data_IF_631252056298
#
_entry.id   IF_631252056298
#
_cell.length_a   1.000
_cell.length_b   1.000
_cell.length_c   1.000
_cell.angle_alpha   90.00
_cell.angle_beta   90.00
_cell.angle_gamma   90.00
#
_symmetry.space_group_name_H-M   'P 1'
#
loop_
_entity.id
_entity.type
_entity.pdbx_description
1 polymer ?
#
# COMPACT_ATOMS: atom_id res chain seq x y z
N UNK A 1 3.13 -5.35 25.74
CA UNK A 1 1.97 -5.87 24.31
C UNK A 1 2.65 -6.44 23.70
N UNK A 2 1.60 -7.65 23.08
CA UNK A 2 2.71 -8.59 21.36
C UNK A 2 1.75 -7.80 20.27
N UNK A 3 2.42 -8.49 19.75
CA UNK A 3 2.03 -8.56 17.75
C UNK A 3 2.19 -9.56 17.32
N UNK A 4 1.38 -10.19 17.21
CA UNK A 4 1.32 -11.89 16.66
C UNK A 4 0.87 -11.49 14.26
N UNK A 5 1.81 -11.92 13.96
CA UNK A 5 1.45 -12.13 12.64
C UNK A 5 1.93 -13.50 11.98
N UNK A 6 0.98 -14.24 11.25
CA UNK A 6 0.95 -15.52 10.62
C UNK A 6 1.32 -16.67 11.95
N UNK A 7 0.91 -16.46 12.85
CA UNK A 7 1.06 -17.16 14.25
C UNK A 7 2.60 -16.97 14.85
N UNK A 8 3.30 -15.97 14.23
CA UNK A 8 4.61 -15.76 14.96
C UNK A 8 4.62 -13.93 15.61
N UNK A 9 5.00 -14.27 16.78
CA UNK A 9 4.74 -12.71 17.74
C UNK A 9 6.36 -12.27 17.34
N UNK A 10 5.93 -11.23 16.49
CA UNK A 10 6.75 -10.30 16.34
C UNK A 10 7.63 -9.25 17.11
N UNK A 11 6.72 -8.99 17.91
CA UNK A 11 7.31 -7.62 18.62
C UNK A 11 8.46 -8.57 19.53
N UNK A 12 8.84 -10.06 19.68
CA UNK A 12 10.00 -10.41 20.41
C UNK A 12 11.32 -10.69 19.33
N UNK A 13 11.29 -10.27 17.84
CA UNK A 13 12.07 -10.29 17.08
C UNK A 13 12.93 -9.45 17.01
N UNK A 14 14.19 -9.01 16.88
CA UNK A 14 15.76 -8.34 16.72
C UNK A 14 15.02 -7.61 15.66
N UNK A 15 16.20 -6.53 15.07
CA UNK A 15 16.10 -5.90 14.11
C UNK A 15 16.20 -6.09 12.91
N UNK A 16 17.37 -7.44 12.37
CA UNK A 16 17.34 -8.30 11.21
C UNK A 16 15.73 -8.32 10.64
N UNK A 17 15.20 -9.67 12.17
CA UNK A 17 13.56 -10.39 12.42
C UNK A 17 12.72 -9.41 11.86
N UNK A 18 12.43 -8.21 12.18
CA UNK A 18 11.87 -7.51 11.92
C UNK A 18 11.76 -7.02 10.96
N UNK A 19 13.25 -6.43 10.33
CA UNK A 19 13.39 -5.85 8.79
C UNK A 19 12.94 -7.04 7.69
N UNK A 20 13.16 -8.22 8.24
CA UNK A 20 12.62 -9.29 7.47
C UNK A 20 10.97 -9.34 6.89
N UNK A 21 10.27 -9.31 8.24
CA UNK A 21 8.58 -9.20 8.38
C UNK A 21 8.45 -8.05 7.54
N UNK A 22 9.50 -7.04 7.78
CA UNK A 22 8.71 -5.96 6.82
C UNK A 22 8.99 -6.28 5.51
N UNK A 23 10.43 -6.46 5.01
CA UNK A 23 10.25 -6.62 3.57
C UNK A 23 9.30 -7.91 2.86
N UNK A 24 8.98 -8.50 3.79
CA UNK A 24 8.44 -9.97 2.95
C UNK A 24 6.86 -9.89 3.47
N UNK A 25 6.72 -9.59 4.42
CA UNK A 25 4.85 -9.60 4.61
C UNK A 25 4.29 -8.21 4.59
N UNK A 26 4.79 -6.95 4.35
CA UNK A 26 4.22 -5.80 4.95
C UNK A 26 4.20 -4.90 3.49
N UNK A 27 3.14 -4.50 3.32
CA UNK A 27 2.83 -3.47 1.88
C UNK A 27 2.69 -2.08 2.45
N UNK A 28 3.14 -0.76 2.50
CA UNK A 28 3.02 0.30 2.98
C UNK A 28 2.60 1.25 2.03
N UNK A 29 1.65 1.57 2.53
CA UNK A 29 1.03 3.00 1.77
C UNK A 29 0.93 4.07 2.42
N UNK A 30 1.56 5.46 1.91
CA UNK A 30 1.89 6.36 2.86
C UNK A 30 0.88 7.80 1.95
N UNK A 31 0.46 8.71 2.82
CA UNK A 31 0.16 10.08 2.31
C UNK A 31 0.76 10.72 1.61
N UNK A 32 2.20 10.59 1.53
CA UNK A 32 2.91 11.64 0.18
C UNK A 32 3.95 10.42 -0.34
N UNK A 33 2.93 9.72 -0.81
CA UNK A 33 3.63 8.78 -1.89
C UNK A 33 4.51 7.84 -2.01
N UNK A 34 5.55 8.76 -0.80
CA UNK A 34 7.19 8.22 -0.92
C UNK A 34 7.62 7.19 -2.57
N UNK A 35 7.46 7.97 -3.56
CA UNK A 35 8.06 7.38 -4.95
C UNK A 35 9.34 7.68 -5.01
N UNK A 36 10.44 6.72 -5.62
CA UNK A 36 11.67 6.99 -5.85
C UNK A 36 11.91 7.69 -6.88
N UNK A 37 12.03 9.31 -6.81
CA UNK A 37 12.44 9.94 -7.97
C UNK A 37 13.11 9.50 -9.47
N UNK A 38 13.91 9.00 -8.44
CA UNK A 38 15.11 8.39 -10.21
C UNK A 38 14.45 7.52 -10.28
N UNK A 39 13.77 6.76 -10.29
CA UNK A 39 12.94 5.60 -10.59
C UNK A 39 11.74 5.75 -11.86
N UNK A 40 11.47 5.30 -12.51
CA UNK A 40 10.50 5.69 -13.40
C UNK A 40 9.13 4.89 -13.05
N UNK A 41 7.84 4.62 -13.51
CA UNK A 41 6.87 4.01 -12.61
C UNK A 41 6.91 2.57 -12.67
N UNK A 42 7.31 1.38 -14.05
CA UNK A 42 7.23 0.81 -14.11
C UNK A 42 8.74 -0.21 -12.85
N UNK A 43 9.79 0.65 -12.81
CA UNK A 43 10.95 0.01 -11.44
C UNK A 43 10.39 0.71 -10.23
N UNK A 44 9.63 1.62 -10.14
CA UNK A 44 8.96 2.14 -8.66
C UNK A 44 8.11 1.12 -8.05
N UNK A 45 7.12 0.58 -9.05
CA UNK A 45 6.10 -0.73 -8.70
C UNK A 45 7.14 -1.85 -8.34
N UNK A 46 8.10 -1.83 -8.99
CA UNK A 46 9.01 -3.51 -8.66
C UNK A 46 9.83 -3.48 -7.45
N UNK A 47 10.15 -2.20 -7.04
CA UNK A 47 11.15 -2.27 -6.28
C UNK A 47 11.02 -3.04 -5.25
N UNK A 48 10.10 -2.51 -4.50
CA UNK A 48 9.92 -3.84 -3.04
C UNK A 48 9.83 -5.25 -3.60
N UNK A 49 9.23 -5.09 -4.64
CA UNK A 49 8.82 -7.05 -4.72
C UNK A 49 10.43 -7.45 -5.11
N UNK A 50 11.24 -6.91 -5.53
CA UNK A 50 12.47 -7.03 -6.02
C UNK A 50 13.53 -7.31 -4.70
N UNK A 51 13.57 -6.34 -4.15
CA UNK A 51 13.92 -6.41 -2.33
C UNK A 51 13.27 -7.39 -1.85
N UNK A 52 12.04 -8.21 -1.54
CA UNK A 52 11.78 -9.38 -1.33
C UNK A 52 11.79 -10.25 -2.15
N UNK A 53 12.94 -10.42 -3.33
CA UNK A 53 12.89 -11.80 -3.56
C UNK A 53 11.46 -12.56 -4.61
N UNK A 54 10.60 -11.65 -4.59
CA UNK A 54 9.79 -12.04 -4.97
C UNK A 54 8.73 -11.15 -6.47
N UNK A 55 9.68 -10.43 -7.22
CA UNK A 55 9.27 -9.87 -8.04
C UNK A 55 9.06 -10.90 -9.55
N UNK A 56 7.69 -10.89 -9.89
CA UNK A 56 6.83 -11.43 -10.84
C UNK A 56 6.39 -9.96 -12.26
N UNK A 57 7.20 -10.40 -13.14
CA UNK A 57 6.69 -9.48 -14.13
C UNK A 57 5.20 -9.43 -14.86
N UNK A 58 4.46 -10.22 -14.62
CA UNK A 58 3.07 -10.53 -15.35
C UNK A 58 2.03 -9.86 -13.95
N UNK A 59 2.38 -10.40 -12.96
CA UNK A 59 1.94 -9.81 -11.26
C UNK A 59 2.14 -8.22 -11.61
N UNK A 60 3.20 -7.53 -11.51
CA UNK A 60 3.22 -6.00 -11.81
C UNK A 60 2.60 -5.70 -13.40
N UNK A 61 2.66 -5.83 -13.99
CA UNK A 61 2.14 -5.22 -15.38
C UNK A 61 0.27 -5.46 -15.31
N UNK A 62 -0.02 -6.69 -14.47
CA UNK A 62 -1.66 -6.98 -14.12
C UNK A 62 -2.02 -5.72 -13.30
N UNK A 63 -1.24 -5.46 -12.21
CA UNK A 63 -1.47 -4.35 -11.46
C UNK A 63 -1.07 -3.24 -11.82
N UNK A 64 -0.19 -2.91 -12.64
CA UNK A 64 -0.40 -1.53 -14.08
C UNK A 64 -1.79 -1.09 -14.91
N UNK A 65 -2.11 -2.10 -15.56
CA UNK A 65 -3.13 -2.54 -15.66
C UNK A 65 -4.16 -1.87 -15.07
N UNK A 66 -4.42 -2.70 -13.66
CA UNK A 66 -6.27 -2.68 -13.12
C UNK A 66 -6.16 -1.00 -12.38
N UNK A 67 -4.61 -0.19 -12.22
CA UNK A 67 -4.53 0.62 -11.51
C UNK A 67 -4.06 1.81 -12.81
N UNK A 68 -5.01 1.60 -14.16
CA UNK A 68 -4.92 2.39 -15.39
C UNK A 68 -3.37 3.34 -15.43
N UNK A 69 -2.31 2.60 -15.26
CA UNK A 69 -1.10 2.57 -15.35
C UNK A 69 0.29 2.24 -16.62
N UNK A 70 -0.96 1.46 -17.44
CA UNK A 70 -0.16 1.28 -18.40
C UNK A 70 0.22 2.00 -19.21
N UNK A 71 -0.18 2.92 -19.59
CA UNK A 71 0.45 4.37 -20.58
C UNK A 71 1.51 4.83 -19.91
N UNK A 72 1.70 4.74 -18.50
CA UNK A 72 2.48 5.53 -17.49
C UNK A 72 3.85 4.81 -16.85
N UNK A 73 4.24 3.91 -17.46
CA UNK A 73 4.93 2.60 -17.22
C UNK A 73 6.71 3.25 -17.09
N UNK A 74 6.68 4.12 -18.16
CA UNK A 74 7.78 5.02 -18.57
C UNK A 74 8.15 6.68 -18.12
N UNK A 75 6.69 6.90 -17.74
CA UNK A 75 6.95 8.19 -16.76
C UNK A 75 7.42 8.02 -14.97
N UNK A 76 8.60 9.14 -15.03
CA UNK A 76 9.21 9.28 -13.47
C UNK A 76 7.83 9.99 -12.95
N UNK A 77 7.83 10.19 -11.57
CA UNK A 77 7.19 10.86 -10.56
C UNK A 77 6.46 12.10 -10.63
N UNK A 78 7.83 12.76 -11.05
CA UNK A 78 7.35 13.95 -11.53
C UNK A 78 6.89 14.37 -12.31
N UNK A 79 6.32 13.35 -13.26
CA UNK A 79 5.42 13.89 -14.67
C UNK A 79 3.77 13.14 -14.78
N UNK A 80 3.76 12.61 -13.03
CA UNK A 80 2.76 12.05 -12.86
C UNK A 80 1.70 13.43 -11.91
N UNK A 81 0.30 13.28 -12.33
CA UNK A 81 -0.97 13.32 -11.35
C UNK A 81 -1.11 13.19 -10.18
N UNK A 82 -1.07 13.83 -8.73
CA UNK A 82 -1.43 12.90 -7.64
C UNK A 82 -1.97 11.73 -7.39
N UNK A 83 -3.28 11.46 -8.33
CA UNK A 83 -3.73 10.30 -8.35
C UNK A 83 -3.07 8.78 -8.75
N UNK A 84 -2.33 9.87 -9.76
CA UNK A 84 -1.71 8.72 -10.52
C UNK A 84 -0.59 8.31 -10.15
N UNK A 85 0.50 8.93 -8.72
CA UNK A 85 1.62 8.53 -7.96
C UNK A 85 0.92 7.89 -6.90
N UNK A 86 -0.17 7.94 -6.19
CA UNK A 86 -0.92 6.99 -5.75
C UNK A 86 -1.11 5.73 -6.03
N UNK A 87 -1.80 5.51 -6.98
CA UNK A 87 -1.85 4.13 -7.82
C UNK A 87 -0.86 3.53 -7.74
N UNK A 88 0.48 4.44 -8.09
CA UNK A 88 1.61 3.61 -8.57
C UNK A 88 2.69 2.96 -6.88
N UNK A 89 2.38 3.83 -5.96
CA UNK A 89 2.23 3.59 -4.66
C UNK A 89 1.69 2.43 -4.32
N UNK A 90 0.26 2.36 -4.35
CA UNK A 90 -0.53 0.71 -4.07
C UNK A 90 0.30 0.06 -5.08
N UNK A 91 0.18 -0.01 -6.42
CA UNK A 91 0.77 -1.08 -7.36
C UNK A 91 2.35 -1.72 -6.34
N UNK A 92 3.14 -1.20 -5.80
CA UNK A 92 4.18 -1.13 -5.42
C UNK A 92 3.75 -1.76 -4.46
N UNK A 93 3.21 -1.64 -3.18
CA UNK A 93 2.95 -2.35 -2.07
C UNK A 93 2.26 -3.75 -2.42
N UNK A 94 1.52 -3.86 -3.24
CA UNK A 94 0.85 -5.09 -3.86
C UNK A 94 1.70 -5.88 -4.75
N UNK A 95 2.93 -5.39 -5.29
CA UNK A 95 3.79 -6.23 -6.01
C UNK A 95 4.37 -7.05 -5.33
N UNK A 96 4.92 -6.95 -3.72
CA UNK A 96 5.57 -8.07 -2.68
C UNK A 96 4.62 -9.09 -2.45
N UNK A 97 3.47 -8.95 -2.58
CA UNK A 97 2.35 -9.77 -2.62
C UNK A 97 2.06 -10.04 -0.53
N UNK A 98 1.99 -8.82 -0.06
CA UNK A 98 1.85 -9.02 1.52
C UNK A 98 1.00 -9.70 2.29
N UNK A 99 1.27 -9.87 3.34
CA UNK A 99 0.12 -10.39 4.11
C UNK A 99 -1.27 -8.94 4.97
N UNK A 100 -0.21 -8.14 4.35
CA UNK A 100 -0.66 -7.09 5.25
C UNK A 100 -0.51 -5.69 4.68
N UNK A 101 -0.96 -5.13 4.34
CA UNK A 101 -1.15 -3.89 3.99
C UNK A 101 -1.47 -2.83 5.52
N UNK A 102 -0.22 -1.40 5.07
CA UNK A 102 -0.51 -0.39 6.14
C UNK A 102 -0.90 0.73 5.64
N UNK A 103 -2.09 1.58 5.52
CA UNK A 103 -1.88 2.39 4.59
C UNK A 103 -2.46 3.49 5.69
N UNK A 104 -1.52 4.73 5.49
CA UNK A 104 -1.79 6.04 6.52
C UNK A 104 -2.35 7.31 5.44
N UNK A 105 -3.40 7.41 5.56
CA UNK A 105 -4.13 8.23 5.03
C UNK A 105 -4.15 8.57 3.32
N UNK A 106 -4.44 6.98 2.89
CA UNK A 106 -4.08 6.90 1.28
C UNK A 106 -4.47 8.06 0.31
N UNK A 107 -5.52 8.71 0.60
CA UNK A 107 -6.05 9.62 0.24
C UNK A 107 -6.39 11.30 0.54
N UNK A 108 -5.21 11.18 1.47
CA UNK A 108 -5.31 12.81 2.28
C UNK A 108 -4.72 13.96 1.58
N UNK A 109 -4.14 13.55 0.35
CA UNK A 109 -3.58 14.45 -0.60
C UNK A 109 -4.19 15.01 -2.14
N UNK A 110 -5.71 14.12 -1.93
CA UNK A 110 -6.33 13.89 -3.21
C UNK A 110 -7.41 14.75 -3.24
N UNK A 111 -7.90 15.11 -4.41
CA UNK A 111 -9.49 15.63 -4.74
C UNK A 111 -10.35 14.94 -4.31
N UNK A 112 -11.96 15.42 -4.07
CA UNK A 112 -12.49 13.62 -3.43
C UNK A 112 -13.05 12.60 -4.60
N UNK A 113 -13.26 12.90 -5.77
CA UNK A 113 -13.15 12.66 -6.50
C UNK A 113 -12.38 11.42 -7.25
N UNK A 114 -11.00 11.33 -6.95
CA UNK A 114 -9.87 11.09 -7.21
C UNK A 114 -9.52 10.08 -5.92
N UNK A 115 -9.80 10.95 -4.79
CA UNK A 115 -9.75 9.71 -3.74
C UNK A 115 -10.95 8.32 -3.65
N UNK A 116 -11.87 9.04 -4.22
CA UNK A 116 -13.18 7.37 -4.16
C UNK A 116 -12.37 6.68 -5.01
N UNK A 117 -12.13 7.26 -6.37
CA UNK A 117 -11.70 6.04 -7.45
C UNK A 117 -11.00 5.40 -7.05
N UNK A 118 -9.39 6.15 -6.67
CA UNK A 118 -7.92 5.56 -6.11
C UNK A 118 -8.63 4.27 -4.63
N UNK A 119 -9.30 5.16 -4.04
CA UNK A 119 -9.98 3.60 -2.70
C UNK A 119 -10.59 2.75 -3.21
N UNK A 120 -11.51 3.19 -4.03
CA UNK A 120 -12.00 1.78 -4.87
C UNK A 120 -11.31 0.85 -5.23
N UNK A 121 -10.80 1.24 -6.16
CA UNK A 121 -9.18 0.50 -6.94
C UNK A 121 -8.31 -0.57 -5.65
N UNK A 122 -8.21 -0.11 -4.94
CA UNK A 122 -7.04 -0.60 -3.86
C UNK A 122 -7.91 -0.96 -3.41
N UNK A 123 -8.77 -0.95 -2.84
CA UNK A 123 -10.36 -1.76 -2.16
C UNK A 123 -10.20 -3.13 -2.49
N UNK A 124 -10.70 -3.08 -4.43
CA UNK A 124 -10.88 -4.80 -5.44
C UNK A 124 -9.92 -5.08 -5.58
N UNK A 125 -8.64 -4.72 -5.69
CA UNK A 125 -7.17 -5.13 -5.37
C UNK A 125 -6.75 -5.74 -3.56
N UNK A 126 -6.71 -5.35 -3.23
CA UNK A 126 -6.50 -5.95 -1.54
C UNK A 126 -7.65 -7.04 -1.54
N UNK A 127 -8.91 -6.82 -1.54
CA UNK A 127 -9.68 -8.06 -1.68
C UNK A 127 -9.48 -9.27 -2.58
N UNK A 128 -8.82 -8.95 -3.75
CA UNK A 128 -8.38 -9.70 -4.83
C UNK A 128 -7.01 -10.76 -4.89
N UNK A 129 -6.23 -9.87 -3.86
CA UNK A 129 -4.72 -10.47 -3.25
C UNK A 129 -5.42 -11.71 -1.90
N UNK A 130 -6.07 -11.19 -0.92
CA UNK A 130 -6.48 -11.44 0.28
C UNK A 130 -5.88 -11.04 1.11
N UNK A 131 -4.81 -9.54 1.20
CA UNK A 131 -4.46 -9.77 2.02
C UNK A 131 -5.08 -8.59 3.31
N UNK A 132 -4.84 -8.34 4.57
CA UNK A 132 -5.61 -8.04 5.47
C UNK A 132 -5.10 -6.22 5.08
N UNK A 133 -5.80 -5.64 5.63
CA UNK A 133 -5.52 -3.71 5.43
C UNK A 133 -6.32 -3.58 6.82
N UNK A 134 -4.52 -2.98 7.51
CA UNK A 134 -5.38 -1.73 8.53
C UNK A 134 -5.18 -0.31 7.57
N UNK A 135 -6.04 0.24 8.00
CA UNK A 135 -5.81 1.71 7.59
C UNK A 135 -6.22 2.84 8.72
N UNK A 136 -5.77 4.11 8.50
CA UNK A 136 -5.67 5.22 9.60
C UNK A 136 -6.26 6.27 8.86
N UNK A 137 -7.43 6.89 9.01
CA UNK A 137 -7.98 8.11 8.17
C UNK A 137 -8.99 8.62 9.22
N UNK A 138 -8.72 10.36 8.51
CA UNK A 138 -9.63 11.35 9.51
C UNK A 138 -10.97 10.91 8.93
N UNK A 139 -11.20 10.15 7.64
CA UNK A 139 -12.29 10.41 6.63
C UNK A 139 -13.65 9.12 7.08
N UNK A 140 -14.57 9.76 8.01
CA UNK A 140 -15.86 8.59 8.36
C UNK A 140 -16.56 8.13 7.27
N UNK A 141 -16.52 8.42 5.62
CA UNK A 141 -16.72 7.92 4.80
C UNK A 141 -16.19 6.63 4.37
N UNK A 142 -14.58 6.73 4.46
CA UNK A 142 -13.73 5.77 4.60
C UNK A 142 -13.79 4.85 5.46
N UNK A 143 -13.59 5.12 6.47
CA UNK A 143 -13.60 4.54 7.43
C UNK A 143 -15.27 3.50 7.41
N UNK A 144 -16.34 4.44 7.37
CA UNK A 144 -17.24 3.39 6.63
C UNK A 144 -17.26 2.27 5.91
N UNK A 145 -16.51 2.15 5.09
CA UNK A 145 -16.17 1.06 3.87
C UNK A 145 -14.96 -0.22 4.49
N UNK A 146 -14.81 0.28 5.80
CA UNK A 146 -13.90 -1.18 6.67
C UNK A 146 -15.18 -2.04 7.29
N UNK A 147 -14.47 -3.61 7.08
CA UNK A 147 -15.08 -4.39 8.07
C UNK A 147 -15.13 -4.34 9.19
N UNK A 148 -13.99 -3.51 10.25
CA UNK A 148 -14.14 -3.01 11.52
C UNK A 148 -13.46 -1.77 11.96
N UNK A 149 -14.05 -1.13 12.69
CA UNK A 149 -13.53 0.40 13.03
C UNK A 149 -13.08 0.34 14.29
N UNK A 150 -11.66 1.41 14.88
CA UNK A 150 -11.48 1.19 16.25
C UNK A 150 -10.81 2.74 16.61
N UNK A 151 -11.73 3.27 17.08
CA UNK A 151 -11.75 5.42 17.40
C UNK A 151 -10.58 5.47 18.86
N UNK A 152 -9.55 5.86 18.23
CA UNK A 152 -8.01 6.40 19.07
C UNK A 152 -8.69 7.87 19.27
N UNK A 153 -8.56 7.78 20.90
CA UNK A 153 -8.89 9.58 21.54
C UNK A 153 -7.47 8.98 23.02
N UNK A 154 -6.95 10.10 22.89
CA UNK A 154 -5.81 10.65 23.49
C UNK A 154 -5.21 9.36 23.97
N UNK A 155 -4.18 8.85 23.06
CA UNK A 155 -3.60 7.33 23.04
C UNK A 155 -3.95 6.62 23.21
N UNK A 156 -5.65 6.31 23.98
CA UNK A 156 -6.45 5.14 23.96
C UNK A 156 -7.32 4.59 22.88
N UNK A 157 -7.63 3.39 22.65
CA UNK A 157 -8.77 2.35 22.17
C UNK A 157 -10.14 3.32 22.88
N UNK A 158 -10.97 3.29 22.15
CA UNK A 158 -12.25 3.45 22.48
C UNK A 158 -13.27 3.27 21.44
#
# INVERSE_FOLDING_TARGET
>A
GSIVMNEQDISRLDDTGRAAVRRSNLGIIFQQFNLIPSLDVAANIAFQARLAGMYDADSATGLAQALGLADHLHKFPEQLSGGQQQRVAIARALAAKPSLILADEPTGNLDEATAAEVMAQMLALVTKTGAALVMVTHSPRLAGQMGRQLHLRQGQLA
#
